data_IF_375314947359
#
_entry.id   IF_375314947359
#
_cell.length_a   1.000
_cell.length_b   1.000
_cell.length_c   1.000
_cell.angle_alpha   90.00
_cell.angle_beta   90.00
_cell.angle_gamma   90.00
#
_symmetry.space_group_name_H-M   'P 1'
#
loop_
_entity.id
_entity.type
_entity.pdbx_description
1 polymer ?
#
# COMPACT_ATOMS: atom_id res chain seq x y z
N UNK A 1 11.87 -16.90 8.77
CA UNK A 1 10.98 -16.76 8.81
C UNK A 1 10.62 -15.41 9.94
N UNK A 2 9.84 -14.57 9.65
CA UNK A 2 9.46 -13.70 10.01
C UNK A 2 9.35 -13.75 11.44
N UNK A 3 9.64 -12.92 12.59
CA UNK A 3 9.78 -12.76 14.02
C UNK A 3 8.69 -12.18 14.35
N UNK A 4 7.88 -12.47 15.65
CA UNK A 4 6.36 -12.23 16.04
C UNK A 4 6.51 -10.58 16.31
N UNK A 5 7.74 -10.40 16.55
CA UNK A 5 7.65 -8.85 16.74
C UNK A 5 7.72 -8.39 15.69
N UNK A 6 8.65 -8.25 14.32
CA UNK A 6 8.02 -7.88 12.89
C UNK A 6 7.07 -8.11 12.60
N UNK A 7 6.11 -8.87 12.94
CA UNK A 7 4.79 -8.96 12.18
C UNK A 7 4.09 -8.05 13.21
N UNK A 8 4.03 -7.87 14.45
CA UNK A 8 3.33 -7.08 15.00
C UNK A 8 3.61 -5.39 14.57
N UNK A 9 4.57 -5.63 14.23
CA UNK A 9 5.37 -4.31 13.46
C UNK A 9 4.37 -3.88 12.01
N UNK A 10 4.37 -4.67 11.57
CA UNK A 10 4.02 -4.73 10.08
C UNK A 10 2.44 -4.56 9.87
N UNK A 11 2.26 -5.46 11.06
CA UNK A 11 0.19 -4.88 10.81
C UNK A 11 -0.13 -3.82 11.55
N UNK A 12 1.14 -3.32 12.62
CA UNK A 12 0.73 -1.82 13.43
C UNK A 12 0.61 -0.64 12.47
N UNK A 13 1.68 -0.76 11.25
CA UNK A 13 1.80 -0.10 9.98
C UNK A 13 0.59 0.01 9.05
N UNK A 14 0.18 -1.15 9.14
CA UNK A 14 -0.95 -1.44 8.15
C UNK A 14 -2.41 -0.71 8.94
N UNK A 15 -2.57 -0.68 10.12
CA UNK A 15 -3.82 -0.38 10.66
C UNK A 15 -3.05 1.04 10.97
N UNK A 16 -2.42 1.87 11.34
CA UNK A 16 -2.17 2.99 10.95
C UNK A 16 -2.61 3.52 9.78
N UNK A 17 -2.45 3.19 8.59
CA UNK A 17 -2.39 3.75 7.17
C UNK A 17 -4.05 3.40 6.80
N UNK A 18 -4.49 1.91 7.39
CA UNK A 18 -5.97 1.81 7.40
C UNK A 18 -6.99 3.11 8.09
N UNK A 19 -6.64 3.35 9.51
CA UNK A 19 -7.25 4.09 10.42
C UNK A 19 -7.03 5.83 10.11
N UNK A 20 -5.98 5.97 8.92
CA UNK A 20 -5.95 7.47 8.42
C UNK A 20 -6.48 7.07 7.57
N UNK A 21 -6.76 6.71 6.57
CA UNK A 21 -8.15 6.72 5.22
C UNK A 21 -9.52 6.38 6.16
N UNK A 22 -9.72 5.56 6.62
CA UNK A 22 -11.42 5.73 7.16
C UNK A 22 -11.67 6.99 7.47
N UNK A 23 -10.70 8.20 7.67
CA UNK A 23 -11.27 9.65 8.16
C UNK A 23 -11.00 10.31 7.19
N UNK A 24 -10.78 10.22 5.87
CA UNK A 24 -10.87 10.82 4.79
C UNK A 24 -12.02 9.77 3.32
N UNK A 25 -12.76 10.49 3.03
CA UNK A 25 -13.57 10.22 1.76
C UNK A 25 -12.77 10.33 0.35
N UNK A 26 -11.84 11.60 0.53
CA UNK A 26 -11.30 11.26 -1.12
C UNK A 26 -10.13 10.08 -0.82
N UNK A 27 -10.17 9.55 0.30
CA UNK A 27 -9.25 8.29 -0.01
C UNK A 27 -9.97 6.77 -0.17
N UNK A 28 -10.35 6.49 -1.59
CA UNK A 28 -10.96 5.26 -2.08
C UNK A 28 -10.79 3.54 -1.92
N UNK A 29 -9.42 3.57 -1.42
CA UNK A 29 -9.32 2.32 -0.81
C UNK A 29 -7.44 2.29 -0.77
N UNK A 30 -7.28 1.25 0.50
CA UNK A 30 -5.79 0.97 0.85
C UNK A 30 -5.79 -0.82 0.43
N UNK A 31 -5.04 -1.44 -0.25
CA UNK A 31 -3.97 -2.70 -0.64
C UNK A 31 -3.06 -2.56 0.14
N UNK A 32 -2.31 -3.49 0.99
CA UNK A 32 -1.21 -4.17 0.83
C UNK A 32 -1.01 -5.21 0.34
N UNK A 33 0.11 -5.21 -1.17
CA UNK A 33 0.60 -6.11 -1.95
C UNK A 33 1.95 -6.90 -1.17
N UNK A 34 2.36 -7.63 -2.03
CA UNK A 34 3.18 -8.56 -2.09
C UNK A 34 3.97 -9.33 -0.80
N UNK A 35 4.94 -9.41 -0.50
CA UNK A 35 5.48 -10.92 0.33
C UNK A 35 4.49 -10.67 1.81
N UNK A 36 4.21 -9.73 2.34
CA UNK A 36 2.94 -9.68 3.30
C UNK A 36 1.94 -10.02 3.14
N UNK A 37 1.31 -9.54 1.84
CA UNK A 37 -0.35 -10.14 1.74
C UNK A 37 -0.62 -11.28 1.47
N UNK A 38 0.43 -12.01 0.46
CA UNK A 38 0.59 -13.53 0.44
C UNK A 38 1.11 -14.52 1.09
N UNK A 39 1.74 -13.91 2.40
CA UNK A 39 2.19 -14.95 3.23
C UNK A 39 2.97 -15.55 3.11
N UNK A 40 4.30 -14.59 2.47
CA UNK A 40 5.70 -15.14 2.31
C UNK A 40 6.53 -14.60 2.21
N UNK A 41 5.88 -13.25 3.35
CA UNK A 41 7.73 -12.22 3.92
C UNK A 41 8.66 -12.77 4.63
N UNK A 42 9.75 -12.30 4.34
CA UNK A 42 11.16 -12.59 5.12
C UNK A 42 11.63 -11.39 6.29
N UNK A 43 12.44 -11.49 6.86
CA UNK A 43 12.76 -10.18 7.91
C UNK A 43 13.22 -9.44 7.01
N UNK A 44 13.68 -9.48 5.59
CA UNK A 44 14.30 -8.18 4.67
C UNK A 44 13.56 -7.73 3.90
N UNK A 45 12.20 -8.49 4.21
CA UNK A 45 11.03 -7.64 3.78
C UNK A 45 10.64 -6.39 3.73
N UNK A 46 10.11 -5.80 2.99
CA UNK A 46 9.60 -4.32 3.26
C UNK A 46 8.01 -4.91 3.09
N UNK A 47 7.47 -4.21 3.57
CA UNK A 47 5.89 -3.66 3.74
C UNK A 47 5.12 -2.75 2.52
N UNK A 48 4.65 -3.40 1.72
CA UNK A 48 4.30 -2.73 0.21
C UNK A 48 2.57 -2.23 0.59
N UNK A 49 2.39 -0.64 0.84
CA UNK A 49 1.09 -0.76 1.04
C UNK A 49 0.50 0.92 -0.39
N UNK A 50 -0.46 -0.18 -0.92
CA UNK A 50 -1.06 0.81 -1.90
C UNK A 50 -2.65 1.82 -1.42
N UNK A 51 -2.08 3.84 -1.39
CA UNK A 51 -3.26 4.34 -1.31
C UNK A 51 -3.79 4.88 -2.66
N UNK A 52 -5.32 4.90 -2.98
CA UNK A 52 -5.76 5.05 -4.14
C UNK A 52 -6.63 6.58 -3.67
N UNK A 53 -6.13 7.50 -4.33
CA UNK A 53 -6.52 8.64 -4.05
C UNK A 53 -6.56 9.63 -5.41
N UNK A 54 -7.13 10.29 -5.65
CA UNK A 54 -7.10 11.50 -6.98
C UNK A 54 -6.33 12.55 -6.71
N UNK A 55 -6.33 13.12 -4.80
CA UNK A 55 -5.64 13.94 -4.38
C UNK A 55 -4.26 13.71 -4.37
N UNK A 56 -3.06 15.03 -5.27
CA UNK A 56 -1.99 14.62 -4.97
C UNK A 56 -1.28 14.95 -3.94
N UNK A 57 -1.99 15.78 -3.27
CA UNK A 57 -1.34 16.36 -1.57
C UNK A 57 -0.99 14.77 -1.12
N UNK A 58 -1.84 13.87 -0.71
CA UNK A 58 -1.47 12.74 -0.24
C UNK A 58 -0.02 11.81 -0.92
N UNK A 59 0.51 12.57 -1.67
CA UNK A 59 1.93 12.27 -2.25
C UNK A 59 3.24 12.61 -1.56
N UNK A 60 2.73 14.25 -0.38
CA UNK A 60 3.59 14.56 0.21
C UNK A 60 4.59 13.42 1.14
N UNK A 61 5.97 13.43 1.17
CA UNK A 61 6.75 12.43 1.83
C UNK A 61 6.71 12.77 3.42
N UNK A 62 6.76 14.03 3.58
CA UNK A 62 5.95 14.34 5.12
C UNK A 62 5.11 13.52 5.73
N UNK A 63 4.13 13.56 5.08
CA UNK A 63 2.71 12.91 5.57
C UNK A 63 3.32 11.61 5.80
N UNK A 64 4.04 10.83 5.15
CA UNK A 64 4.55 9.20 5.44
C UNK A 64 5.10 9.25 6.38
N UNK A 65 6.28 9.99 6.38
CA UNK A 65 7.04 10.24 7.54
C UNK A 65 6.49 10.14 8.89
N UNK A 66 5.76 11.44 8.78
CA UNK A 66 5.01 11.98 9.96
C UNK A 66 4.35 10.94 10.37
N UNK A 67 3.17 9.71 9.56
CA UNK A 67 2.10 8.92 10.50
C UNK A 67 2.89 7.35 10.66
N UNK A 68 4.02 7.38 10.25
CA UNK A 68 4.59 5.77 10.13
C UNK A 68 5.77 6.22 11.74
N UNK A 69 6.54 7.61 11.99
CA UNK A 69 7.49 7.48 12.47
C UNK A 69 8.43 6.91 12.26
N UNK A 70 9.27 7.46 11.14
CA UNK A 70 10.59 6.99 10.53
C UNK A 70 10.85 8.55 9.50
N UNK A 71 12.02 8.00 8.58
CA UNK A 71 12.49 8.97 8.06
C UNK A 71 12.42 8.13 6.32
N UNK A 72 12.14 9.23 5.23
CA UNK A 72 12.42 8.89 3.92
C UNK A 72 13.43 8.44 3.55
N UNK A 73 13.23 7.43 3.18
CA UNK A 73 14.98 6.88 2.52
C UNK A 73 14.99 6.98 0.80
N UNK A 74 13.41 6.70 0.33
CA UNK A 74 13.30 6.93 -1.30
C UNK A 74 11.55 7.67 -1.58
N UNK A 75 12.11 8.44 -2.62
CA UNK A 75 10.57 8.53 -3.65
C UNK A 75 11.47 7.90 -5.14
N UNK A 76 10.29 7.89 -5.72
CA UNK A 76 10.14 6.98 -7.11
C UNK A 76 9.10 7.84 -7.57
N UNK A 77 8.70 7.75 -9.12
CA UNK A 77 7.61 7.48 -10.04
C UNK A 77 7.82 6.34 -10.79
N UNK A 78 6.59 5.84 -10.62
CA UNK A 78 5.88 4.19 -11.77
C UNK A 78 5.01 4.26 -12.50
N UNK A 79 4.51 5.10 -13.52
CA UNK A 79 3.51 5.13 -14.61
C UNK A 79 2.75 6.47 -13.53
N UNK A 80 1.41 6.65 -12.85
CA UNK A 80 0.75 7.53 -11.94
C UNK A 80 1.29 6.70 -10.61
N UNK A 81 1.63 6.05 -10.15
CA UNK A 81 1.91 5.83 -8.68
C UNK A 81 3.18 7.06 -8.22
N UNK A 82 3.14 7.18 -7.19
CA UNK A 82 3.99 7.78 -6.73
C UNK A 82 4.95 6.90 -5.00
N UNK A 83 5.83 6.65 -5.33
CA UNK A 83 6.59 5.88 -4.11
C UNK A 83 7.04 6.57 -3.35
N UNK A 84 6.92 6.51 -2.05
CA UNK A 84 7.59 6.76 -0.33
C UNK A 84 7.90 5.86 -0.11
N UNK A 85 9.07 5.62 0.28
CA UNK A 85 9.85 4.63 1.56
C UNK A 85 10.31 5.44 2.66
N UNK A 86 9.76 4.81 4.00
CA UNK A 86 10.04 5.24 4.95
C UNK A 86 10.56 4.05 5.88
N UNK A 87 11.93 4.78 6.02
CA UNK A 87 12.49 3.36 7.55
C UNK A 87 12.37 3.68 8.48
N UNK A 88 11.67 2.89 9.84
CA UNK A 88 11.40 3.13 10.86
C UNK A 88 12.81 2.92 11.88
N UNK A 89 12.60 3.13 12.86
CA UNK A 89 14.16 3.15 13.79
C UNK A 89 14.29 1.72 14.13
N UNK A 90 13.33 0.85 14.15
CA UNK A 90 13.74 -0.54 13.77
C UNK A 90 14.49 -1.34 12.76
N UNK A 91 14.68 -0.45 11.91
CA UNK A 91 15.12 -0.97 10.96
C UNK A 91 14.19 -1.21 9.64
N UNK A 92 12.74 -1.15 10.06
CA UNK A 92 11.95 -1.54 9.00
C UNK A 92 11.83 -0.62 7.65
N UNK A 93 11.53 -1.18 6.63
CA UNK A 93 10.96 -0.43 5.43
C UNK A 93 9.97 -0.93 5.25
N UNK A 94 9.12 0.36 4.72
CA UNK A 94 7.49 0.54 4.26
C UNK A 94 7.60 1.52 3.11
N UNK A 95 7.10 0.67 2.36
CA UNK A 95 6.57 1.31 0.83
C UNK A 95 5.59 1.83 0.64
N UNK A 96 5.12 3.04 0.79
CA UNK A 96 3.82 3.63 0.39
C UNK A 96 3.90 3.92 -1.32
N UNK A 97 3.21 3.45 -2.18
CA UNK A 97 2.47 3.81 -3.26
C UNK A 97 1.05 4.76 -3.33
N UNK A 98 1.53 5.82 -3.68
CA UNK A 98 0.10 6.88 -4.18
C UNK A 98 -0.39 6.76 -5.36
N UNK A 99 -1.38 6.22 -5.59
CA UNK A 99 -2.15 6.12 -6.79
C UNK A 99 -3.27 6.65 -7.16
N UNK A 100 -3.68 7.25 -8.23
CA UNK A 100 -4.96 7.54 -8.50
C UNK A 100 -6.08 6.14 -9.07
N UNK A 101 -7.32 6.91 -8.27
CA UNK A 101 -8.40 5.82 -8.45
C UNK A 101 -8.54 5.42 -9.59
N UNK A 102 -8.05 5.68 -10.84
CA UNK A 102 -7.93 5.17 -12.16
C UNK A 102 -7.32 3.87 -12.16
N UNK A 103 -5.94 3.93 -11.15
CA UNK A 103 -5.10 2.55 -11.09
C UNK A 103 -5.92 0.92 -11.29
N UNK A 104 -7.03 1.17 -9.93
CA UNK A 104 -8.17 0.15 -10.10
C UNK A 104 -9.14 -0.15 -11.15
N UNK A 105 -8.76 0.81 -12.22
CA UNK A 105 -9.78 0.34 -13.13
C UNK A 105 -10.05 -1.13 -13.87
N UNK A 106 -11.32 -1.63 -13.99
CA UNK A 106 -11.03 -2.97 -14.19
C UNK A 106 -11.84 -2.97 -15.94
N UNK A 107 -11.70 -2.23 -16.65
CA UNK A 107 -12.33 -2.35 -18.08
C UNK A 107 -11.53 -1.23 -19.21
N UNK A 108 -9.94 -2.16 -19.82
CA UNK A 108 -9.56 -3.68 -18.78
C UNK A 108 -8.72 -3.00 -17.64
N UNK A 109 -8.12 -4.03 -16.53
CA UNK A 109 -7.25 -4.17 -16.02
C UNK A 109 -5.71 -3.63 -16.63
N UNK A 110 -5.28 -2.73 -15.98
CA UNK A 110 -3.60 -2.70 -16.38
C UNK A 110 -2.85 -3.64 -16.30
N UNK A 111 -1.94 -4.43 -16.82
CA UNK A 111 -1.06 -4.98 -17.08
C UNK A 111 -0.32 -5.22 -16.05
N UNK A 112 0.33 -3.69 -15.39
CA UNK A 112 1.69 -4.03 -13.97
C UNK A 112 0.26 -4.10 -12.85
N UNK A 113 -0.74 -3.25 -13.03
CA UNK A 113 -1.80 -3.46 -11.87
C UNK A 113 -1.91 -4.88 -11.84
N UNK A 114 -2.62 -5.42 -12.56
CA UNK A 114 -2.64 -7.02 -12.99
C UNK A 114 -1.82 -7.89 -12.51
N UNK A 115 -0.63 -7.57 -12.39
CA UNK A 115 0.80 -8.16 -12.08
C UNK A 115 0.78 -8.12 -9.98
N UNK A 116 0.62 -6.84 -9.65
CA UNK A 116 0.69 -6.43 -8.79
C UNK A 116 -0.33 -7.36 -7.74
N UNK A 117 -1.60 -7.34 -8.62
CA UNK A 117 -2.99 -7.88 -7.75
C UNK A 117 -2.64 -9.17 -7.48
N UNK A 118 -2.08 -9.78 -8.70
CA UNK A 118 -1.61 -11.69 -8.93
C UNK A 118 -0.68 -12.18 -8.10
N UNK A 119 0.87 -10.57 -7.82
CA UNK A 119 1.37 -11.33 -7.34
C UNK A 119 0.85 -11.59 -5.44
N UNK A 120 0.16 -11.36 -5.03
CA UNK A 120 -0.74 -11.04 -3.87
C UNK A 120 -0.82 -10.03 -3.40
N UNK A 121 -2.37 -9.94 -2.91
CA UNK A 121 -2.73 -8.69 -2.50
C UNK A 121 -3.89 -8.79 -0.91
N UNK A 122 -4.06 -7.34 -0.28
CA UNK A 122 -5.30 -7.53 0.52
C UNK A 122 -5.96 -6.60 0.95
N UNK A 123 -6.88 -6.29 0.27
CA UNK A 123 -7.48 -4.54 0.83
C UNK A 123 -7.84 -4.77 2.00
N UNK A 124 -7.50 -3.05 2.65
CA UNK A 124 -7.58 -3.01 3.96
C UNK A 124 -8.64 -1.75 4.74
N UNK A 125 -8.73 -1.15 3.45
CA UNK A 125 -9.79 -0.12 3.35
C UNK A 125 -10.39 0.22 2.01
N UNK A 126 -11.89 -0.46 1.42
CA UNK A 126 -12.50 -0.19 0.95
C UNK A 126 -13.77 -0.17 0.54
N UNK A 127 -14.18 1.23 1.25
CA UNK A 127 -15.56 1.82 1.57
C UNK A 127 -16.88 1.55 0.10
N UNK A 128 -16.23 1.59 -1.29
CA UNK A 128 -16.66 1.34 -1.84
C UNK A 128 -16.96 -0.22 -3.06
N UNK A 129 -16.40 -0.95 -2.22
CA UNK A 129 -16.09 -2.12 -3.06
C UNK A 129 -15.05 -2.06 -4.46
N UNK A 130 -14.35 -1.02 -4.21
CA UNK A 130 -13.27 -0.64 -5.50
C UNK A 130 -12.59 -1.92 -5.71
N UNK A 131 -11.37 -2.07 -4.67
CA UNK A 131 -10.60 -3.22 -4.58
C UNK A 131 -11.03 -4.34 -4.80
N UNK A 132 -12.19 -5.26 -4.32
CA UNK A 132 -12.75 -6.08 -4.30
C UNK A 132 -13.30 -6.47 -5.88
N UNK A 133 -13.82 -5.61 -6.40
CA UNK A 133 -13.91 -5.70 -7.97
C UNK A 133 -12.84 -5.93 -8.65
N UNK A 134 -11.77 -4.79 -8.75
CA UNK A 134 -10.03 -5.23 -8.89
C UNK A 134 -9.50 -6.62 -8.49
N UNK A 135 -9.51 -7.10 -7.52
CA UNK A 135 -9.57 -8.25 -7.02
C UNK A 135 -10.04 -9.40 -8.09
N UNK A 136 -11.68 -9.20 -8.22
CA UNK A 136 -12.31 -10.49 -8.96
C UNK A 136 -11.96 -10.63 -10.30
N UNK A 137 -11.51 -8.61 -11.36
CA UNK A 137 -11.04 -8.69 -12.29
C UNK A 137 -9.30 -9.38 -12.72
N UNK A 138 -8.91 -9.45 -12.10
CA UNK A 138 -7.50 -10.31 -11.68
C UNK A 138 -7.38 -11.74 -11.52
N UNK A 139 -8.79 -12.13 -11.04
CA UNK A 139 -8.74 -14.11 -10.96
C UNK A 139 -8.53 -14.70 -12.24
N UNK A 140 -8.11 -15.75 -12.17
CA UNK A 140 -7.63 -16.18 -13.14
C UNK A 140 -8.81 -16.81 -14.12
#
# INVERSE_FOLDING_TARGET
>A
MVTEERAREAWSVVDRVAGWAAGREDVRGVLVVGSWARGAARMDSDIDIVALTDDPRYADADLWAGLLGGEVTRLAEWGPLREIRVRRPSGFEVEIGVAPVSWARTGPVDAGTRRVVSDGHRAVHDPAGLLAALSAACAP
#
